data_IF_516667788371
#
_entry.id   IF_516667788371
#
_cell.length_a   1.000
_cell.length_b   1.000
_cell.length_c   1.000
_cell.angle_alpha   90.00
_cell.angle_beta   90.00
_cell.angle_gamma   90.00
#
_symmetry.space_group_name_H-M   'P 1'
#
loop_
_entity.id
_entity.type
_entity.pdbx_description
1 polymer ?
#
# COMPACT_ATOMS: atom_id res chain seq x y z
N UNK A 1 -17.80 -5.11 1.78
CA UNK A 1 -18.35 -3.57 1.74
C UNK A 1 -16.88 -2.74 3.66
N UNK A 2 -16.88 -3.36 4.19
CA UNK A 2 -15.80 -2.88 5.53
C UNK A 2 -14.71 -3.23 5.37
N UNK A 3 -14.00 -4.43 4.56
CA UNK A 3 -12.97 -4.84 4.05
C UNK A 3 -12.67 -4.18 2.94
N UNK A 4 -13.36 -3.88 1.84
CA UNK A 4 -13.32 -2.88 1.05
C UNK A 4 -12.84 -1.46 1.25
N UNK A 5 -13.59 -0.72 1.99
CA UNK A 5 -13.68 0.30 2.84
C UNK A 5 -12.03 0.70 3.11
N UNK A 6 -11.72 -0.48 4.07
CA UNK A 6 -10.52 -0.79 4.99
C UNK A 6 -9.24 -0.53 4.10
N UNK A 7 -9.33 -1.44 3.11
CA UNK A 7 -8.01 -1.56 2.54
C UNK A 7 -8.02 -1.17 0.94
N UNK A 8 -9.11 -0.62 0.67
CA UNK A 8 -9.39 -0.05 -0.74
C UNK A 8 -9.39 1.65 -0.88
N UNK A 9 -10.61 1.81 -0.30
CA UNK A 9 -11.32 2.91 -0.46
C UNK A 9 -11.22 4.28 0.84
N UNK A 10 -10.27 4.30 1.46
CA UNK A 10 -10.10 5.01 3.07
C UNK A 10 -8.74 5.33 3.40
N UNK A 11 -8.52 6.52 4.67
CA UNK A 11 -7.61 6.82 4.67
C UNK A 11 -6.68 5.48 5.00
N UNK A 12 -6.94 4.70 5.76
CA UNK A 12 -6.25 3.30 6.56
C UNK A 12 -5.27 2.52 4.84
N UNK A 13 -6.11 2.79 3.16
CA UNK A 13 -5.50 1.89 2.65
C UNK A 13 -4.00 2.33 2.58
N UNK A 14 -3.27 0.60 2.15
CA UNK A 14 -2.10 0.18 2.59
C UNK A 14 -1.25 0.08 3.78
N UNK A 15 -2.45 -0.26 4.77
CA UNK A 15 -1.42 -0.36 6.18
C UNK A 15 -1.51 -1.75 6.62
N UNK A 16 -0.78 -2.45 7.45
CA UNK A 16 -0.38 -3.79 7.75
C UNK A 16 -2.24 -4.32 7.64
N UNK A 17 -1.84 -5.73 7.43
CA UNK A 17 -3.31 -6.38 7.42
C UNK A 17 -3.83 -6.49 8.68
N UNK A 18 -2.92 -6.67 10.12
CA UNK A 18 -3.66 -7.27 11.33
C UNK A 18 -4.31 -6.09 11.80
N UNK A 19 -3.73 -4.57 11.76
CA UNK A 19 -4.33 -3.48 11.77
C UNK A 19 -5.80 -3.66 11.38
N UNK A 20 -5.28 -3.56 9.96
CA UNK A 20 -6.82 -3.87 9.02
C UNK A 20 -7.87 -4.63 9.26
N UNK A 21 -7.39 -5.91 9.80
CA UNK A 21 -8.51 -6.55 10.10
C UNK A 21 -9.10 -6.47 11.64
N UNK A 22 -8.19 -5.54 12.42
CA UNK A 22 -8.93 -5.28 13.74
C UNK A 22 -10.12 -4.03 13.38
N UNK A 23 -9.57 -3.04 12.59
CA UNK A 23 -10.07 -2.01 12.03
C UNK A 23 -11.98 -2.20 11.03
N UNK A 24 -11.66 -3.54 10.79
CA UNK A 24 -12.53 -4.16 9.99
C UNK A 24 -13.70 -4.54 11.13
N UNK A 25 -13.29 -5.61 12.29
CA UNK A 25 -14.15 -5.30 13.29
C UNK A 25 -14.79 -4.53 13.99
N UNK A 26 -13.99 -3.32 14.35
CA UNK A 26 -14.46 -1.98 14.56
C UNK A 26 -15.59 -1.45 14.14
N UNK A 27 -15.67 -0.72 13.18
CA UNK A 27 -16.59 -0.86 11.95
C UNK A 27 -17.76 -1.65 11.71
N UNK A 28 -17.24 -2.78 11.89
CA UNK A 28 -18.52 -3.74 11.99
C UNK A 28 -19.62 -3.85 12.98
N UNK A 29 -18.55 -3.54 14.13
CA UNK A 29 -19.53 -3.30 15.75
C UNK A 29 -20.10 -2.09 15.57
N UNK A 30 -19.90 -0.85 14.94
CA UNK A 30 -20.57 0.13 14.81
C UNK A 30 -21.84 0.20 13.91
N UNK A 31 -21.96 -0.71 13.05
CA UNK A 31 -22.59 -1.32 11.90
C UNK A 31 -23.94 -1.52 12.12
N UNK A 32 -24.99 -1.14 12.44
CA UNK A 32 -26.40 -1.62 12.60
C UNK A 32 -26.42 -2.60 12.18
N UNK A 33 -26.50 -2.89 10.90
CA UNK A 33 -27.31 -3.45 9.43
C UNK A 33 -26.84 -5.15 10.02
N UNK A 34 -25.54 -5.01 9.48
CA UNK A 34 -24.42 -7.02 10.11
C UNK A 34 -24.84 -7.16 11.22
N UNK A 35 -25.35 -6.31 12.83
CA UNK A 35 -25.58 -6.44 14.02
C UNK A 35 -26.86 -7.09 14.19
N UNK A 36 -27.74 -6.02 13.67
CA UNK A 36 -29.63 -6.78 13.15
C UNK A 36 -29.94 -8.51 12.59
N UNK A 37 -28.99 -8.49 11.80
CA UNK A 37 -28.51 -9.84 11.07
C UNK A 37 -28.16 -11.13 12.06
N UNK A 38 -27.67 -10.77 13.60
CA UNK A 38 -27.10 -11.30 14.17
C UNK A 38 -25.36 -12.21 14.04
N UNK A 39 -24.92 -11.32 13.51
CA UNK A 39 -23.36 -11.69 13.17
C UNK A 39 -22.72 -11.31 14.24
N UNK A 40 -22.13 -12.34 14.93
CA UNK A 40 -20.94 -12.29 15.99
C UNK A 40 -20.00 -11.82 15.53
N UNK A 41 -19.39 -11.05 16.32
CA UNK A 41 -17.91 -10.79 15.63
C UNK A 41 -17.01 -11.26 16.73
N UNK A 42 -15.66 -11.82 16.27
CA UNK A 42 -14.39 -12.61 17.26
C UNK A 42 -14.53 -11.63 18.01
N UNK A 43 -14.00 -11.68 19.66
CA UNK A 43 -13.41 -11.35 20.18
C UNK A 43 -11.57 -12.00 20.73
N UNK A 44 -10.71 -10.89 20.37
CA UNK A 44 -9.48 -10.41 19.67
C UNK A 44 -8.66 -10.05 20.63
N UNK A 45 -8.59 -10.01 21.77
CA UNK A 45 -7.66 -9.22 22.90
C UNK A 45 -6.22 -9.37 22.46
N UNK A 46 -6.01 -10.53 22.54
CA UNK A 46 -4.89 -10.83 22.41
C UNK A 46 -3.94 -10.19 20.97
N UNK A 47 -4.72 -10.36 20.35
CA UNK A 47 -4.66 -9.69 19.04
C UNK A 47 -4.52 -8.21 18.96
N UNK A 48 -4.96 -7.35 19.51
CA UNK A 48 -5.02 -6.00 19.94
C UNK A 48 -4.42 -5.69 20.59
N UNK A 49 -3.81 -6.48 21.43
CA UNK A 49 -2.29 -6.35 22.28
C UNK A 49 -1.17 -6.43 21.21
N UNK A 50 -0.71 -7.47 20.76
CA UNK A 50 -0.16 -8.20 20.11
C UNK A 50 -0.18 -6.81 18.88
N UNK A 51 -0.88 -6.48 18.01
CA UNK A 51 -0.66 -5.41 16.80
C UNK A 51 -0.18 -4.40 17.33
N UNK A 52 -0.37 -3.93 18.60
CA UNK A 52 -0.02 -2.51 18.95
C UNK A 52 1.45 -2.13 19.69
N UNK A 53 1.94 -3.45 19.71
CA UNK A 53 3.12 -3.59 20.52
C UNK A 53 4.32 -4.20 19.72
N UNK A 54 4.01 -4.84 18.98
CA UNK A 54 5.40 -5.95 17.70
C UNK A 54 5.38 -4.37 16.86
N UNK A 55 6.25 -4.30 16.58
CA UNK A 55 7.32 -4.04 16.02
C UNK A 55 7.25 -4.02 14.62
N UNK A 56 7.38 -5.13 13.97
CA UNK A 56 7.64 -5.94 12.53
C UNK A 56 6.64 -6.71 12.68
N UNK A 57 5.11 -6.14 12.37
CA UNK A 57 4.21 -6.90 12.10
C UNK A 57 4.11 -7.78 10.45
N UNK A 58 3.69 -9.28 11.10
CA UNK A 58 4.00 -10.02 9.56
C UNK A 58 3.93 -11.42 10.59
N UNK A 59 3.51 -12.14 9.08
CA UNK A 59 3.81 -14.03 9.50
C UNK A 59 4.73 -14.49 10.69
N UNK A 60 5.92 -14.03 9.61
CA UNK A 60 7.50 -15.05 11.05
C UNK A 60 6.82 -14.13 12.25
N UNK A 61 6.56 -12.63 12.94
CA UNK A 61 6.78 -12.33 14.19
C UNK A 61 5.58 -13.24 15.17
N UNK A 62 4.28 -13.33 14.15
CA UNK A 62 2.63 -13.78 14.56
C UNK A 62 3.08 -15.47 14.73
N UNK A 63 3.75 -16.17 14.05
CA UNK A 63 4.56 -17.13 13.89
C UNK A 63 5.28 -17.50 15.04
N UNK A 64 5.95 -17.17 15.60
CA UNK A 64 6.83 -17.15 16.75
C UNK A 64 6.33 -16.89 17.88
N UNK A 65 5.39 -16.12 17.84
CA UNK A 65 4.48 -15.31 19.46
C UNK A 65 4.06 -16.77 19.38
N UNK A 66 3.06 -17.02 18.91
CA UNK A 66 2.24 -18.32 18.53
C UNK A 66 2.83 -19.95 18.94
N UNK A 67 4.19 -19.91 18.66
CA UNK A 67 4.69 -20.76 18.89
C UNK A 67 5.60 -21.01 20.72
N UNK A 68 5.30 -19.57 21.24
CA UNK A 68 5.27 -19.67 22.22
C UNK A 68 4.10 -19.71 23.56
N UNK A 69 2.79 -19.84 22.99
CA UNK A 69 1.77 -19.54 23.91
C UNK A 69 0.68 -21.26 22.72
N UNK A 70 0.13 -21.95 23.70
CA UNK A 70 -1.06 -22.69 23.50
C UNK A 70 -2.09 -21.86 22.66
N UNK A 71 -2.56 -22.87 22.18
CA UNK A 71 -4.35 -22.32 21.35
C UNK A 71 -5.00 -22.13 22.25
N UNK A 72 -5.42 -23.03 23.42
CA UNK A 72 -5.95 -22.50 24.15
C UNK A 72 -5.95 -21.27 25.66
N UNK A 73 -4.64 -21.10 25.30
CA UNK A 73 -4.62 -19.65 26.34
C UNK A 73 -4.41 -18.87 24.98
N UNK A 74 -4.26 -18.54 24.00
CA UNK A 74 -4.40 -17.73 23.10
C UNK A 74 -5.19 -18.09 21.76
N UNK A 75 -6.61 -18.48 21.81
CA UNK A 75 -6.93 -18.81 20.55
C UNK A 75 -7.23 -17.88 19.44
N UNK A 76 -7.29 -16.46 19.73
CA UNK A 76 -7.13 -15.39 18.82
C UNK A 76 -5.88 -15.36 17.51
N UNK A 77 -5.34 -15.27 18.56
CA UNK A 77 -3.34 -15.24 17.85
C UNK A 77 -3.36 -16.71 16.71
N UNK A 78 -3.94 -17.58 17.27
CA UNK A 78 -3.46 -18.75 16.22
C UNK A 78 -4.86 -18.84 15.08
N UNK A 79 -5.79 -18.33 15.80
CA UNK A 79 -6.90 -17.79 14.23
C UNK A 79 -6.66 -16.75 13.63
N UNK A 80 -6.04 -15.56 13.96
CA UNK A 80 -5.29 -14.92 13.43
C UNK A 80 -3.94 -15.21 12.47
N UNK A 81 -3.60 -16.12 12.96
CA UNK A 81 -2.28 -16.98 11.54
C UNK A 81 -2.47 -17.58 10.96
N UNK A 82 -4.05 -18.37 10.90
CA UNK A 82 -4.32 -19.15 10.09
C UNK A 82 -5.00 -18.52 9.24
N UNK A 83 -5.81 -17.33 9.60
CA UNK A 83 -6.44 -16.69 8.66
C UNK A 83 -5.45 -15.72 7.76
N UNK A 84 -4.23 -15.31 8.21
CA UNK A 84 -3.07 -14.27 7.55
C UNK A 84 -2.18 -16.01 5.96
N UNK A 85 -2.14 -16.85 6.68
CA UNK A 85 -2.08 -17.54 5.83
C UNK A 85 -2.40 -17.94 4.73
N UNK A 86 -4.42 -18.36 5.44
CA UNK A 86 -5.34 -18.76 4.15
C UNK A 86 -5.15 -17.34 3.12
N UNK A 87 -5.04 -16.25 3.51
CA UNK A 87 -5.05 -15.22 2.56
C UNK A 87 -3.77 -15.01 1.72
N UNK A 88 -2.92 -15.46 1.88
CA UNK A 88 -1.29 -15.97 1.34
C UNK A 88 -1.87 -16.68 0.27
N UNK A 89 -2.18 -17.95 0.52
CA UNK A 89 -2.51 -18.81 -0.16
C UNK A 89 -3.71 -18.18 -1.40
N UNK A 90 -4.82 -18.04 -1.11
CA UNK A 90 -5.51 -16.94 -2.20
C UNK A 90 -5.45 -15.90 -2.77
N UNK A 91 -4.20 -15.33 -2.33
CA UNK A 91 -3.41 -14.44 -2.98
C UNK A 91 -2.94 -14.93 -3.99
N UNK A 92 -2.14 -16.00 -4.03
CA UNK A 92 -1.47 -16.54 -4.87
C UNK A 92 -2.08 -17.16 -6.04
N UNK A 93 -3.24 -18.18 -5.57
CA UNK A 93 -4.25 -18.48 -6.63
C UNK A 93 -4.87 -17.40 -7.32
N UNK A 94 -5.12 -16.13 -7.30
CA UNK A 94 -6.09 -15.37 -7.83
C UNK A 94 -4.74 -14.56 -8.65
N UNK A 95 -3.45 -14.53 -7.90
CA UNK A 95 -2.65 -13.92 -9.18
C UNK A 95 -1.76 -14.79 -9.91
N UNK A 96 -1.84 -16.10 -9.73
CA UNK A 96 -1.47 -17.15 -10.94
C UNK A 96 -1.80 -16.80 -12.19
N UNK A 97 -0.77 -16.85 -13.30
CA UNK A 97 -0.64 -16.66 -14.24
C UNK A 97 -0.05 -15.00 -14.49
N UNK A 98 0.03 -14.07 -13.44
CA UNK A 98 0.14 -12.72 -13.49
C UNK A 98 -1.01 -11.69 -13.77
N UNK A 99 -0.86 -10.92 -13.02
CA UNK A 99 -1.83 -9.24 -13.06
C UNK A 99 -1.31 -8.82 -14.19
N UNK A 100 -1.93 -8.29 -15.47
CA UNK A 100 -1.16 -6.97 -16.11
C UNK A 100 -1.58 -6.10 -15.24
N UNK A 101 -0.49 -5.08 -15.76
CA UNK A 101 -0.18 -3.55 -15.35
C UNK A 101 -1.68 -2.80 -15.53
N UNK A 102 -1.97 -1.74 -14.67
CA UNK A 102 -2.73 -0.68 -15.40
C UNK A 102 -2.30 -0.06 -16.45
N UNK A 103 -3.62 0.41 -17.49
CA UNK A 103 -3.50 1.30 -18.66
C UNK A 103 -2.23 1.85 -18.32
N UNK A 104 -1.38 2.88 -19.11
CA UNK A 104 -0.62 3.60 -19.36
C UNK A 104 0.75 3.53 -18.64
N UNK A 105 0.62 2.40 -17.48
CA UNK A 105 1.86 2.16 -16.75
C UNK A 105 2.96 2.29 -17.44
N UNK A 106 2.64 1.26 -18.45
CA UNK A 106 4.06 0.81 -19.34
C UNK A 106 4.72 2.43 -20.01
N UNK A 107 3.69 3.11 -20.87
CA UNK A 107 3.89 3.60 -21.53
C UNK A 107 4.77 5.13 -20.61
N UNK A 108 4.12 5.47 -19.30
CA UNK A 108 4.42 6.10 -18.20
C UNK A 108 6.31 5.45 -17.93
N UNK A 109 6.71 3.66 -18.04
CA UNK A 109 7.71 3.62 -17.54
C UNK A 109 8.85 3.80 -18.79
N UNK A 110 8.49 3.80 -19.97
CA UNK A 110 9.26 4.20 -21.22
C UNK A 110 9.38 5.46 -21.15
N UNK A 111 8.55 6.32 -21.24
CA UNK A 111 8.61 8.01 -21.12
C UNK A 111 9.32 8.05 -20.20
N UNK A 112 9.71 7.89 -19.31
CA UNK A 112 10.33 7.82 -18.64
C UNK A 112 12.23 7.36 -18.01
N UNK A 113 12.23 6.21 -18.54
CA UNK A 113 13.32 5.48 -18.86
C UNK A 113 14.57 6.17 -19.44
N UNK A 114 14.48 7.25 -20.24
CA UNK A 114 15.45 7.87 -21.05
C UNK A 114 15.58 9.39 -19.86
N UNK A 115 15.34 9.31 -19.22
CA UNK A 115 14.60 10.93 -18.24
C UNK A 115 15.69 11.00 -16.57
N UNK A 116 14.75 9.27 -16.18
CA UNK A 116 14.98 9.29 -14.69
C UNK A 116 15.44 7.79 -14.57
N UNK A 117 16.13 7.69 -13.19
CA UNK A 117 16.61 6.53 -12.40
C UNK A 117 15.30 6.37 -11.88
N UNK A 118 14.96 4.94 -12.10
CA UNK A 118 13.69 4.86 -11.48
C UNK A 118 14.00 3.49 -10.45
N UNK A 119 13.04 3.55 -9.37
CA UNK A 119 13.09 2.26 -8.76
C UNK A 119 11.47 1.84 -7.97
N UNK A 120 11.27 0.09 -7.87
CA UNK A 120 10.25 -0.04 -7.16
C UNK A 120 10.05 -0.01 -5.63
N UNK A 121 9.41 0.60 -5.10
CA UNK A 121 9.52 0.95 -3.36
C UNK A 121 8.54 0.60 -3.09
N UNK A 122 8.61 -0.75 -2.28
CA UNK A 122 6.93 -1.61 -1.92
C UNK A 122 7.56 -2.21 -0.09
N UNK A 123 6.14 -2.00 0.30
CA UNK A 123 6.04 -3.08 1.51
C UNK A 123 5.46 -4.28 1.41
N UNK A 124 5.31 -4.75 0.11
CA UNK A 124 5.45 -6.27 -0.27
C UNK A 124 6.27 -6.94 0.01
N UNK A 125 6.89 -8.48 -0.16
CA UNK A 125 8.13 -8.81 -0.37
C UNK A 125 8.93 -8.98 -1.51
N UNK A 126 10.50 -8.64 -1.93
CA UNK A 126 10.75 -8.54 -2.59
C UNK A 126 10.92 -9.41 -3.49
N UNK A 127 11.04 -10.57 -3.29
CA UNK A 127 10.96 -11.98 -4.20
C UNK A 127 9.49 -11.80 -4.98
N UNK A 128 8.31 -11.54 -4.35
CA UNK A 128 7.19 -11.58 -5.14
C UNK A 128 7.07 -10.53 -6.02
N UNK A 129 7.90 -9.17 -5.87
CA UNK A 129 7.73 -8.20 -6.44
C UNK A 129 8.86 -8.55 -7.96
N UNK A 130 9.71 -8.66 -7.55
CA UNK A 130 10.72 -9.21 -8.68
C UNK A 130 9.97 -10.12 -9.71
N UNK A 131 9.43 -11.62 -8.87
CA UNK A 131 8.89 -11.95 -9.91
C UNK A 131 7.86 -11.35 -11.02
N UNK A 132 6.73 -10.79 -9.74
CA UNK A 132 5.88 -9.90 -10.71
C UNK A 132 6.06 -8.54 -12.02
N UNK A 133 7.50 -8.34 -11.45
CA UNK A 133 8.16 -7.72 -12.59
C UNK A 133 8.41 -8.03 -13.32
N UNK A 134 9.44 -8.87 -13.57
CA UNK A 134 9.66 -9.95 -14.82
C UNK A 134 8.67 -10.58 -14.97
N UNK A 135 7.61 -11.55 -14.69
CA UNK A 135 6.64 -11.93 -15.70
C UNK A 135 5.88 -10.79 -16.19
N UNK A 136 5.95 -9.56 -16.20
CA UNK A 136 5.50 -8.22 -16.61
C UNK A 136 6.38 -7.73 -18.07
N UNK A 137 7.75 -8.59 -18.05
CA UNK A 137 8.92 -7.73 -19.14
C UNK A 137 8.87 -5.48 -18.41
N UNK A 138 8.67 -5.95 -16.98
CA UNK A 138 8.77 -4.37 -16.41
C UNK A 138 10.19 -3.97 -15.43
N UNK A 139 10.80 -5.08 -15.34
CA UNK A 139 12.15 -5.07 -14.31
C UNK A 139 13.09 -4.31 -15.19
N UNK A 140 13.35 -4.60 -16.29
CA UNK A 140 14.45 -3.88 -17.48
C UNK A 140 13.96 -2.06 -16.88
N UNK A 141 12.81 -1.36 -16.19
CA UNK A 141 12.73 0.03 -16.77
C UNK A 141 12.83 0.67 -15.42
N UNK A 142 13.41 -0.33 -14.40
CA UNK A 142 13.89 0.35 -12.84
C UNK A 142 15.33 -0.73 -12.30
N UNK A 143 15.76 0.32 -11.95
CA UNK A 143 17.95 -0.12 -11.68
C UNK A 143 17.65 -0.95 -10.05
N UNK A 144 16.31 -0.98 -9.25
CA UNK A 144 16.10 -1.90 -8.42
C UNK A 144 15.26 -1.79 -7.94
N UNK A 145 14.23 -3.14 -7.30
CA UNK A 145 13.25 -3.66 -6.62
C UNK A 145 13.28 -3.63 -5.12
N UNK A 146 12.46 -2.52 -4.53
CA UNK A 146 12.83 -2.44 -2.89
C UNK A 146 11.60 -3.33 -2.16
N UNK A 147 11.85 -4.74 -1.89
CA UNK A 147 10.72 -4.53 -0.99
C UNK A 147 11.02 -4.58 0.71
N UNK A 148 9.85 -5.22 1.49
CA UNK A 148 9.89 -4.61 2.96
C UNK A 148 10.92 -5.16 3.88
N UNK A 149 11.88 -6.21 2.96
CA UNK A 149 13.55 -6.30 3.81
C UNK A 149 14.23 -5.46 3.68
N UNK A 150 14.18 -4.50 2.69
CA UNK A 150 15.27 -3.47 2.25
C UNK A 150 14.97 -1.95 3.77
N UNK A 151 13.66 -2.24 4.23
CA UNK A 151 12.97 -0.89 5.11
C UNK A 151 12.09 -0.83 4.43
N UNK A 152 11.62 0.87 5.27
CA UNK A 152 10.33 1.27 4.70
C UNK A 152 10.28 2.30 3.45
N UNK A 153 9.72 2.47 2.87
CA UNK A 153 9.10 3.47 1.57
C UNK A 153 9.88 4.53 1.84
N UNK A 154 9.73 5.17 3.18
CA UNK A 154 11.19 6.73 3.63
C UNK A 154 12.41 6.14 3.31
N UNK A 155 12.88 5.21 4.05
CA UNK A 155 14.36 4.81 3.60
C UNK A 155 14.43 4.21 2.44
N UNK A 156 13.31 3.90 1.19
CA UNK A 156 13.95 3.42 0.02
C UNK A 156 14.21 4.65 -0.85
N UNK A 157 13.49 5.67 -0.58
CA UNK A 157 13.52 7.03 -1.38
C UNK A 157 14.77 7.34 -0.51
N UNK A 158 15.25 7.90 0.72
CA UNK A 158 16.15 7.98 1.27
C UNK A 158 17.92 7.26 0.77
N UNK A 159 17.48 6.14 0.64
CA UNK A 159 18.99 5.78 0.49
C UNK A 159 19.50 5.60 -1.40
N UNK A 160 18.18 5.59 -2.13
CA UNK A 160 17.98 6.06 -3.27
C UNK A 160 18.59 7.05 -3.95
N UNK A 161 18.47 8.05 -2.87
CA UNK A 161 18.00 9.48 -3.45
C UNK A 161 19.09 10.75 -2.55
N UNK A 162 19.79 10.27 -1.63
CA UNK A 162 20.47 10.66 -1.09
C UNK A 162 21.43 11.37 -1.52
N UNK A 163 22.22 12.51 -1.34
CA UNK A 163 23.56 13.39 -2.11
C UNK A 163 23.45 13.14 -3.84
N UNK A 164 22.17 12.09 -4.49
CA UNK A 164 22.31 12.16 -5.79
C UNK A 164 21.54 13.59 -6.10
N UNK A 165 20.34 13.31 -5.79
CA UNK A 165 19.25 14.13 -6.90
C UNK A 165 18.93 15.64 -5.50
N UNK A 166 18.51 16.51 -6.37
CA UNK A 166 17.69 17.60 -5.53
C UNK A 166 16.23 17.27 -5.45
N UNK A 167 15.81 17.86 -3.87
CA UNK A 167 14.62 17.45 -3.61
C UNK A 167 13.42 17.12 -4.79
N UNK A 168 13.46 18.54 -5.27
CA UNK A 168 12.56 18.77 -6.21
C UNK A 168 12.65 17.87 -7.81
N UNK A 169 12.94 17.16 -7.51
CA UNK A 169 13.82 16.31 -8.72
C UNK A 169 13.59 14.48 -8.40
N UNK A 170 12.81 14.34 -7.45
CA UNK A 170 12.41 12.97 -6.68
C UNK A 170 10.79 13.25 -6.78
N UNK A 171 10.23 12.13 -7.73
CA UNK A 171 8.87 12.19 -7.35
C UNK A 171 8.58 10.54 -6.76
N UNK A 172 7.75 10.64 -6.08
CA UNK A 172 6.81 9.33 -5.41
C UNK A 172 5.51 9.53 -6.08
N UNK A 173 5.11 8.56 -7.19
CA UNK A 173 4.15 7.74 -7.44
C UNK A 173 3.55 6.68 -6.34
N UNK A 174 2.15 7.23 -5.76
CA UNK A 174 1.80 5.76 -5.34
C UNK A 174 -0.17 5.92 -5.13
N UNK A 175 -0.81 5.10 -4.29
CA UNK A 175 -2.09 5.07 -4.57
C UNK A 175 -2.50 5.11 -2.74
N UNK A 176 -1.68 5.42 -1.75
CA UNK A 176 -1.54 5.54 -0.65
C UNK A 176 -0.95 6.43 0.56
N UNK A 177 -1.72 6.85 1.97
CA UNK A 177 -1.06 7.73 2.31
C UNK A 177 0.16 7.24 2.96
N UNK A 178 0.51 6.45 2.70
CA UNK A 178 1.71 5.98 3.26
C UNK A 178 2.90 6.05 2.13
N UNK A 179 2.75 6.44 1.02
CA UNK A 179 3.02 7.00 0.08
C UNK A 179 3.74 7.91 -0.21
N UNK A 180 2.52 9.37 0.10
CA UNK A 180 2.55 10.85 0.30
C UNK A 180 3.23 10.68 1.75
N UNK A 181 3.57 10.26 2.59
CA UNK A 181 3.79 10.71 4.03
C UNK A 181 5.71 10.18 3.67
N UNK A 182 6.23 8.82 2.77
CA UNK A 182 7.62 8.84 2.83
C UNK A 182 7.93 9.81 1.43
N UNK A 183 7.36 10.37 0.86
CA UNK A 183 7.55 11.17 0.04
C UNK A 183 8.00 12.73 0.92
N UNK A 184 6.96 12.85 1.81
CA UNK A 184 6.75 14.73 2.60
C UNK A 184 8.31 14.44 3.23
N UNK A 185 8.22 12.78 3.88
CA UNK A 185 9.58 12.61 4.73
C UNK A 185 10.59 13.08 4.42
N UNK A 186 11.20 12.77 2.85
CA UNK A 186 11.87 12.78 2.35
C UNK A 186 12.26 14.02 1.00
N UNK A 187 10.73 14.93 1.65
CA UNK A 187 11.07 16.49 0.94
C UNK A 187 10.43 16.28 -0.99
N UNK A 188 10.31 15.09 -1.34
CA UNK A 188 10.50 14.43 -2.35
C UNK A 188 8.96 15.06 -2.84
N UNK A 189 8.81 15.16 -4.65
CA UNK A 189 7.41 15.21 -5.10
C UNK A 189 6.60 14.07 -4.94
N UNK A 190 4.69 14.09 -5.50
CA UNK A 190 4.81 12.82 -4.72
C UNK A 190 3.12 13.15 -6.06
N UNK A 191 3.09 12.30 -7.10
CA UNK A 191 2.23 11.82 -7.69
C UNK A 191 0.95 10.96 -7.46
N UNK A 192 -0.14 10.71 -6.61
CA UNK A 192 -1.17 10.07 -6.53
C UNK A 192 -1.58 9.09 -7.74
N UNK A 193 -1.85 7.98 -7.54
CA UNK A 193 -3.04 7.01 -8.36
C UNK A 193 -4.16 7.00 -7.60
N UNK A 194 -5.15 7.88 -7.89
CA UNK A 194 -6.51 7.48 -7.11
C UNK A 194 -7.04 5.80 -7.17
N UNK A 195 -7.45 5.94 -6.10
CA UNK A 195 -8.28 4.49 -5.93
C UNK A 195 -9.29 4.47 -6.21
N UNK A 196 -9.87 3.45 -7.46
CA UNK A 196 -10.70 3.08 -7.93
C UNK A 196 -10.55 4.27 -9.84
N UNK A 197 -9.73 5.02 -9.74
CA UNK A 197 -9.78 5.68 -10.58
C UNK A 197 -7.73 5.64 -10.98
N UNK A 198 -6.68 4.22 -11.25
CA UNK A 198 -6.00 3.89 -11.31
C UNK A 198 -5.97 4.19 -12.72
N UNK A 199 -6.68 3.75 -13.88
CA UNK A 199 -6.39 4.08 -15.41
C UNK A 199 -6.34 5.28 -15.56
N UNK A 200 -7.45 6.53 -15.27
CA UNK A 200 -7.56 7.99 -15.20
C UNK A 200 -6.05 8.73 -14.70
N UNK A 201 -5.36 7.96 -13.52
CA UNK A 201 -4.60 8.71 -12.80
C UNK A 201 -2.90 8.45 -13.69
N UNK A 202 -3.29 7.05 -14.23
CA UNK A 202 -1.80 6.98 -15.01
C UNK A 202 -2.13 7.20 -16.37
N UNK A 203 -2.95 7.66 -17.20
CA UNK A 203 -3.00 8.75 -18.11
C UNK A 203 -2.49 9.72 -17.70
N UNK A 204 -3.37 10.67 -16.79
CA UNK A 204 -3.07 11.90 -16.20
C UNK A 204 -1.49 12.05 -16.51
N UNK A 205 -0.47 11.40 -15.89
CA UNK A 205 0.77 11.29 -15.11
C UNK A 205 1.71 10.94 -16.46
N UNK A 206 1.25 10.34 -17.54
CA UNK A 206 2.10 10.21 -19.23
C UNK A 206 1.38 11.55 -19.73
N UNK A 207 0.09 12.07 -19.92
CA UNK A 207 -0.38 12.94 -20.63
C UNK A 207 0.44 13.93 -20.29
N UNK A 208 0.64 14.19 -18.53
CA UNK A 208 0.85 15.76 -18.31
C UNK A 208 1.92 15.85 -17.02
N UNK A 209 1.66 14.65 -16.13
CA UNK A 209 2.58 14.77 -14.42
C UNK A 209 4.30 14.68 -15.27
N UNK A 210 4.07 13.58 -15.71
CA UNK A 210 5.95 13.62 -16.51
C UNK A 210 6.50 14.61 -16.90
N UNK A 211 5.59 15.46 -17.88
CA UNK A 211 6.33 16.47 -18.90
C UNK A 211 6.17 17.63 -18.12
N UNK A 212 5.72 17.97 -16.69
CA UNK A 212 5.44 18.76 -15.72
C UNK A 212 6.90 18.54 -14.74
N UNK A 213 7.20 17.28 -14.22
CA UNK A 213 8.22 17.30 -13.44
C UNK A 213 9.58 17.13 -14.07
N UNK A 214 9.54 16.89 -15.48
CA UNK A 214 10.80 16.91 -16.24
C UNK A 214 11.14 18.33 -16.36
N UNK A 215 9.98 19.29 -16.52
CA UNK A 215 10.24 20.74 -17.05
C UNK A 215 10.58 21.49 -15.68
N UNK A 216 10.43 20.93 -14.22
CA UNK A 216 10.54 21.48 -13.12
C UNK A 216 9.41 22.38 -13.13
N UNK A 217 8.00 22.54 -13.45
CA UNK A 217 6.96 23.02 -13.70
C UNK A 217 5.78 21.83 -12.72
N UNK A 218 6.23 20.94 -12.19
CA UNK A 218 5.25 19.99 -11.01
C UNK A 218 5.28 21.34 -9.72
N UNK A 219 5.86 21.35 -9.13
CA UNK A 219 6.03 21.16 -7.88
C UNK A 219 4.87 22.66 -7.57
N UNK A 220 4.22 22.47 -6.36
CA UNK A 220 3.63 24.08 -5.79
C UNK A 220 2.16 23.91 -6.31
N UNK A 221 1.29 24.68 -7.11
CA UNK A 221 0.08 24.69 -7.24
C UNK A 221 -0.56 22.98 -7.93
N UNK A 222 0.38 22.63 -8.96
CA UNK A 222 -0.39 21.41 -9.80
C UNK A 222 0.11 20.35 -8.68
N UNK A 223 0.79 20.09 -8.25
CA UNK A 223 1.09 19.26 -6.82
C UNK A 223 0.16 19.39 -5.81
N UNK A 224 -0.51 20.23 -5.49
CA UNK A 224 -0.97 21.04 -4.22
C UNK A 224 -2.88 20.21 -4.57
N UNK A 225 -3.11 20.58 -5.98
CA UNK A 225 -4.35 20.48 -6.60
C UNK A 225 -4.56 18.61 -6.75
N UNK A 226 -3.56 17.67 -7.27
CA UNK A 226 -3.32 16.41 -7.04
C UNK A 226 -4.01 15.69 -5.79
N UNK A 227 -3.09 16.26 -4.70
CA UNK A 227 -3.04 15.62 -3.35
C UNK A 227 -4.24 15.94 -2.77
N UNK A 228 -5.23 17.22 -2.91
CA UNK A 228 -6.14 17.72 -2.67
C UNK A 228 -7.41 16.87 -3.34
N UNK A 229 -6.87 16.61 -4.20
CA UNK A 229 -8.34 15.45 -4.95
C UNK A 229 -8.22 14.06 -4.61
N UNK A 230 -7.00 13.71 -4.13
CA UNK A 230 -6.41 12.01 -3.81
C UNK A 230 -7.14 11.87 -2.59
N UNK A 231 -7.04 13.04 -1.24
CA UNK A 231 -7.61 12.95 -0.26
C UNK A 231 -9.30 12.68 -0.14
N UNK A 232 -9.97 13.24 -1.29
CA UNK A 232 -11.23 13.16 -1.28
C UNK A 232 -11.46 11.52 -1.82
N UNK A 233 -10.67 10.33 -2.02
CA UNK A 233 -10.49 9.31 -2.29
C UNK A 233 -10.29 8.24 -1.47
N UNK A 234 -9.81 9.01 -0.28
CA UNK A 234 -9.56 8.88 0.72
C UNK A 234 -10.40 8.98 2.11
N UNK A 235 -11.69 8.82 2.28
CA UNK A 235 -12.39 9.16 3.77
C UNK A 235 -12.01 8.46 4.92
N UNK A 236 -12.33 9.55 5.62
CA UNK A 236 -12.34 9.11 6.89
C UNK A 236 -13.57 7.92 7.67
N UNK A 237 -14.74 8.55 6.75
CA UNK A 237 -16.10 7.97 7.52
C UNK A 237 -16.60 7.11 6.42
N UNK A 238 -16.98 6.00 6.56
CA UNK A 238 -17.27 4.79 5.85
C UNK A 238 -19.03 5.04 5.06
N UNK A 239 -19.18 4.79 4.37
CA UNK A 239 -20.26 5.40 3.27
C UNK A 239 -21.51 4.75 4.39
N UNK A 240 -21.50 3.73 5.28
CA UNK A 240 -22.83 3.21 5.82
C UNK A 240 -23.57 4.04 6.94
N UNK A 241 -22.09 5.24 7.77
CA UNK A 241 -22.55 6.02 8.66
C UNK A 241 -22.83 7.54 8.17
N UNK A 242 -23.68 7.97 7.05
CA UNK A 242 -24.05 8.83 6.47
C UNK A 242 -25.66 8.91 7.25
#
# INVERSE_FOLDING_TARGET
MAGEFVNLYSKWRGINRFPALLMMFDLLAEWDAPMARGISLPDVPNLRHWAQTETKLGNPALKAYCAAHSIDEMPDMHQALEWSVAVNKSVEEVVQGGLPPFPYVRECLEKAQALADMMVCSQTPGEALEREWAEQDMDKYVFTINGQEVGTKSEHIQFASDGRYDRTKILMIGDANGDLKAARNNQALFFPINPGEEEASWKRLFDEGLDRFFAGTYAGDYEASLIAEFEKFLPTTPPWKK
#
